data_IF_744135314349
#
_entry.id   IF_744135314349
#
_cell.length_a   1.000
_cell.length_b   1.000
_cell.length_c   1.000
_cell.angle_alpha   90.00
_cell.angle_beta   90.00
_cell.angle_gamma   90.00
#
_symmetry.space_group_name_H-M   'P 1'
#
loop_
_entity.id
_entity.type
_entity.pdbx_description
1 polymer ?
#
# COMPACT_ATOMS: atom_id res chain seq x y z
N UNK A 1 -55.73 -65.24 18.13
CA UNK A 1 -55.62 -63.78 18.82
C UNK A 1 -54.23 -63.63 18.73
N UNK A 2 -54.00 -62.88 17.57
CA UNK A 2 -54.65 -61.52 17.11
C UNK A 2 -53.75 -60.64 17.39
N UNK A 3 -52.70 -60.09 17.20
CA UNK A 3 -52.71 -59.82 15.10
C UNK A 3 -51.88 -58.32 15.11
N UNK A 4 -51.69 -58.14 13.90
CA UNK A 4 -51.27 -57.18 13.05
C UNK A 4 -49.72 -56.50 13.58
N UNK A 5 -49.01 -56.49 12.20
CA UNK A 5 -47.83 -55.52 12.05
C UNK A 5 -48.15 -54.11 11.63
N UNK A 6 -47.21 -52.96 11.90
CA UNK A 6 -47.38 -52.04 10.85
C UNK A 6 -45.71 -51.12 10.64
N UNK A 7 -45.23 -51.57 9.49
CA UNK A 7 -43.98 -51.00 9.62
C UNK A 7 -43.46 -49.32 9.73
N UNK A 8 -42.19 -48.70 9.26
CA UNK A 8 -41.99 -47.64 7.98
C UNK A 8 -41.51 -46.74 9.24
N UNK A 9 -40.55 -46.39 9.56
CA UNK A 9 -40.17 -45.29 9.18
C UNK A 9 -38.51 -44.62 9.69
N UNK A 10 -37.22 -45.05 9.05
CA UNK A 10 -36.06 -44.83 9.72
C UNK A 10 -36.38 -43.12 8.95
N UNK A 11 -36.25 -42.58 10.13
CA UNK A 11 -35.50 -40.93 9.87
C UNK A 11 -34.78 -40.68 9.42
N UNK A 12 -33.91 -40.32 8.26
CA UNK A 12 -32.62 -40.16 7.73
C UNK A 12 -33.02 -38.19 8.43
N UNK A 13 -31.77 -38.13 9.21
CA UNK A 13 -31.33 -37.04 9.81
C UNK A 13 -31.05 -36.03 8.23
N UNK A 14 -32.10 -34.79 8.69
CA UNK A 14 -31.80 -33.45 7.72
C UNK A 14 -30.52 -32.63 8.86
N UNK A 15 -29.67 -32.76 8.40
CA UNK A 15 -28.98 -31.73 9.08
C UNK A 15 -28.86 -30.24 8.22
N UNK A 16 -29.87 -29.10 8.71
CA UNK A 16 -29.91 -28.04 7.96
C UNK A 16 -28.28 -27.43 8.31
N UNK A 17 -27.84 -27.85 7.28
CA UNK A 17 -26.12 -26.97 6.94
C UNK A 17 -26.77 -25.55 7.24
N UNK A 18 -26.54 -24.82 7.66
CA UNK A 18 -27.04 -23.25 7.71
C UNK A 18 -25.44 -22.77 7.18
N UNK A 19 -25.62 -22.43 5.65
CA UNK A 19 -25.18 -21.79 5.04
C UNK A 19 -24.75 -20.65 5.13
N UNK A 20 -24.01 -20.07 6.05
CA UNK A 20 -23.62 -18.76 6.51
C UNK A 20 -22.92 -18.50 5.44
N UNK A 21 -23.57 -17.34 4.15
CA UNK A 21 -22.84 -16.32 3.72
C UNK A 21 -22.62 -15.54 4.05
N UNK A 22 -21.41 -15.54 4.38
CA UNK A 22 -20.79 -14.29 4.33
C UNK A 22 -20.26 -13.47 3.24
N UNK A 23 -21.83 -12.48 3.16
CA UNK A 23 -21.66 -11.37 2.22
C UNK A 23 -20.61 -10.40 3.20
N UNK A 24 -19.50 -10.62 2.97
CA UNK A 24 -19.00 -9.33 3.00
C UNK A 24 -19.61 -8.15 2.34
N UNK A 25 -20.01 -7.04 3.09
CA UNK A 25 -20.47 -5.83 3.14
C UNK A 25 -18.87 -5.56 2.12
N UNK A 26 -18.97 -5.26 0.99
CA UNK A 26 -18.45 -4.16 0.43
C UNK A 26 -18.28 -2.83 0.53
N UNK A 27 -17.86 -2.24 1.88
CA UNK A 27 -17.82 -1.10 2.15
C UNK A 27 -17.32 -0.37 1.06
N UNK A 28 -17.85 0.98 1.39
CA UNK A 28 -17.05 2.25 0.94
C UNK A 28 -15.94 2.50 2.12
N UNK A 29 -14.67 1.30 2.33
CA UNK A 29 -13.91 1.81 3.27
C UNK A 29 -13.04 1.86 2.70
N UNK A 30 -11.87 2.30 3.40
CA UNK A 30 -10.35 1.92 3.08
C UNK A 30 -9.95 0.38 3.14
N UNK A 31 -8.62 0.19 3.00
CA UNK A 31 -7.93 -1.10 2.90
C UNK A 31 -8.20 -2.03 4.14
N UNK A 32 -8.77 -3.08 4.93
CA UNK A 32 -9.23 -3.81 5.47
C UNK A 32 -7.40 -3.93 6.51
N UNK A 33 -7.38 -4.05 7.34
CA UNK A 33 -6.59 -4.50 8.28
C UNK A 33 -5.65 -5.52 7.62
N UNK A 34 -4.27 -5.90 7.67
CA UNK A 34 -4.02 -7.15 7.47
C UNK A 34 -3.95 -7.60 9.27
N UNK A 35 -4.13 -9.49 8.70
CA UNK A 35 -3.78 -10.47 9.90
C UNK A 35 -2.82 -10.55 10.54
N UNK A 36 -2.55 -10.94 11.43
CA UNK A 36 -1.19 -10.59 12.25
C UNK A 36 -0.01 -10.93 11.74
N UNK A 37 -0.50 -12.31 11.17
CA UNK A 37 0.85 -13.32 11.07
C UNK A 37 1.67 -12.49 9.55
N UNK A 38 0.32 -11.57 8.86
CA UNK A 38 0.68 -11.01 8.04
C UNK A 38 2.04 -9.86 8.04
N UNK A 39 2.13 -9.02 9.31
CA UNK A 39 2.43 -7.92 9.93
C UNK A 39 4.21 -7.94 9.21
N UNK A 40 5.01 -8.85 9.84
CA UNK A 40 6.26 -8.82 9.36
C UNK A 40 6.57 -9.46 8.12
N UNK A 41 5.86 -10.16 7.47
CA UNK A 41 5.59 -10.16 5.67
C UNK A 41 6.02 -9.09 5.20
N UNK A 42 5.09 -7.92 5.58
CA UNK A 42 5.09 -6.61 5.16
C UNK A 42 6.08 -5.69 5.54
N UNK A 43 6.62 -5.96 6.73
CA UNK A 43 7.62 -5.14 7.23
C UNK A 43 8.33 -3.96 6.23
N UNK A 44 8.79 -4.34 4.85
CA UNK A 44 9.39 -3.18 4.01
C UNK A 44 8.67 -2.09 4.01
N UNK A 45 7.16 -2.05 4.34
CA UNK A 45 6.39 -1.07 4.03
C UNK A 45 6.19 -0.29 5.26
N UNK A 46 6.13 1.04 5.55
CA UNK A 46 6.15 1.77 6.69
C UNK A 46 5.53 2.89 6.57
N UNK A 47 5.63 3.83 7.42
CA UNK A 47 4.56 5.11 7.34
C UNK A 47 5.90 6.39 6.92
N UNK A 48 5.91 7.34 6.47
CA UNK A 48 6.40 8.45 6.37
C UNK A 48 5.98 9.54 7.14
N UNK A 49 6.30 9.78 8.36
CA UNK A 49 5.80 11.07 8.56
C UNK A 49 7.19 12.01 8.98
N UNK A 50 6.33 13.11 8.82
CA UNK A 50 6.44 14.39 9.01
C UNK A 50 6.36 15.44 10.06
N UNK A 51 7.36 15.74 10.80
CA UNK A 51 7.20 16.63 11.88
C UNK A 51 7.37 18.20 11.58
N UNK A 52 6.49 19.02 12.13
CA UNK A 52 7.10 20.40 12.23
C UNK A 52 5.75 21.07 13.96
N UNK A 53 6.55 22.38 13.92
CA UNK A 53 6.42 22.75 15.32
C UNK A 53 4.51 22.91 15.21
N UNK A 54 3.74 22.75 14.60
CA UNK A 54 1.93 22.55 15.28
C UNK A 54 1.74 21.54 14.53
N UNK A 55 2.81 21.10 12.90
CA UNK A 55 1.80 20.18 12.52
C UNK A 55 2.48 18.44 12.22
N UNK A 56 1.96 17.41 11.50
CA UNK A 56 2.54 16.21 11.94
C UNK A 56 1.50 15.61 10.47
N UNK A 57 2.48 15.41 9.56
CA UNK A 57 1.87 14.49 8.71
C UNK A 57 2.14 13.35 8.39
N UNK A 58 1.34 12.14 8.13
CA UNK A 58 1.50 11.04 8.01
C UNK A 58 1.47 10.17 6.34
N UNK A 59 2.20 10.47 5.79
CA UNK A 59 2.08 9.18 4.48
C UNK A 59 2.39 7.43 4.66
N UNK A 60 2.05 6.40 3.91
CA UNK A 60 2.81 5.33 3.75
C UNK A 60 4.11 5.41 2.90
N UNK A 61 5.39 4.66 2.74
CA UNK A 61 6.29 4.15 1.70
C UNK A 61 6.70 2.98 1.62
N UNK A 62 7.15 2.45 0.81
CA UNK A 62 8.33 1.32 0.56
C UNK A 62 9.65 1.03 0.56
N UNK A 63 10.45 0.38 1.46
CA UNK A 63 12.08 0.26 1.16
C UNK A 63 11.94 -0.78 -0.36
N UNK A 64 12.14 0.10 -1.20
CA UNK A 64 13.06 -0.57 -2.58
C UNK A 64 14.60 -1.01 -2.95
N UNK A 65 15.12 -0.02 -1.66
CA UNK A 65 16.79 -0.96 -1.53
C UNK A 65 17.25 -0.52 0.25
N UNK A 66 18.00 -1.46 0.76
CA UNK A 66 17.93 -1.33 1.81
C UNK A 66 17.86 0.07 3.05
N UNK A 67 18.45 1.32 2.05
CA UNK A 67 18.47 2.65 2.87
C UNK A 67 17.66 3.64 1.76
N UNK A 68 16.88 3.02 0.64
CA UNK A 68 15.87 4.15 -0.32
C UNK A 68 14.43 3.20 0.22
N UNK A 69 13.80 4.55 0.21
CA UNK A 69 12.14 4.49 0.53
C UNK A 69 11.78 5.26 -0.98
N UNK A 70 10.90 4.54 -1.63
CA UNK A 70 9.75 4.95 -2.18
C UNK A 70 8.42 5.65 -1.55
N UNK A 71 8.13 6.76 -1.72
CA UNK A 71 6.68 7.19 -1.79
C UNK A 71 6.10 8.43 -2.56
N UNK A 72 5.12 8.90 -2.21
CA UNK A 72 4.23 9.90 -3.25
C UNK A 72 5.21 11.45 -3.03
N UNK A 73 5.48 12.24 -4.12
CA UNK A 73 5.67 13.67 -3.99
C UNK A 73 5.26 14.27 -2.83
N UNK A 74 4.08 14.07 -3.16
CA UNK A 74 3.31 15.45 -2.18
C UNK A 74 3.52 14.95 -1.20
N UNK A 75 3.95 14.12 -0.46
CA UNK A 75 4.06 13.99 1.09
C UNK A 75 6.08 14.34 1.02
N UNK A 76 6.22 15.11 0.67
CA UNK A 76 7.30 16.13 0.92
C UNK A 76 6.62 17.61 1.23
N UNK A 77 5.60 17.88 0.88
CA UNK A 77 5.28 18.97 1.34
C UNK A 77 4.09 19.08 2.68
N UNK A 78 3.93 19.95 2.60
CA UNK A 78 2.70 20.45 3.82
C UNK A 78 1.36 20.68 3.23
N UNK A 79 -0.02 20.77 3.79
CA UNK A 79 -1.03 21.28 3.28
C UNK A 79 -0.93 22.44 2.81
N UNK A 80 -0.13 22.95 3.33
CA UNK A 80 0.13 24.55 2.94
C UNK A 80 0.80 25.11 1.04
N UNK A 81 1.32 24.07 1.10
CA UNK A 81 2.03 23.93 -0.39
C UNK A 81 3.74 24.11 0.17
N UNK A 82 3.80 23.72 1.37
CA UNK A 82 5.62 24.60 1.71
C UNK A 82 6.25 23.28 1.83
N UNK A 83 7.34 22.86 1.14
CA UNK A 83 7.89 22.21 1.25
C UNK A 83 8.52 21.45 2.99
N UNK A 84 8.27 20.28 3.39
CA UNK A 84 8.89 19.82 4.63
C UNK A 84 10.63 19.58 4.54
N UNK A 85 11.47 20.15 5.43
CA UNK A 85 12.45 20.18 6.17
C UNK A 85 12.63 18.57 5.54
N UNK A 86 14.27 17.99 5.38
CA UNK A 86 14.56 16.68 5.16
C UNK A 86 15.03 16.23 6.81
N UNK A 87 15.57 17.18 7.42
CA UNK A 87 15.57 16.99 8.92
C UNK A 87 14.36 16.42 9.82
N UNK A 88 12.89 17.06 9.02
CA UNK A 88 11.63 16.43 9.51
C UNK A 88 10.86 15.48 9.59
N UNK A 89 12.05 14.59 8.32
CA UNK A 89 10.98 13.68 7.75
C UNK A 89 12.03 12.26 8.30
N UNK A 90 10.93 11.34 8.72
CA UNK A 90 11.53 10.11 9.32
C UNK A 90 10.26 9.08 8.86
N UNK A 91 10.86 7.38 8.32
CA UNK A 91 10.30 6.46 7.93
C UNK A 91 10.56 5.22 9.07
N UNK A 92 9.61 4.67 9.38
CA UNK A 92 9.08 4.04 9.95
C UNK A 92 8.68 2.56 9.38
N UNK A 93 9.52 1.46 9.49
CA UNK A 93 8.97 0.33 8.77
C UNK A 93 8.49 -0.55 9.09
N UNK A 94 7.66 -1.41 9.25
CA UNK A 94 6.55 -2.36 9.69
C UNK A 94 5.69 -1.75 11.13
N UNK A 95 5.29 -0.84 10.91
CA UNK A 95 4.52 -0.52 12.17
C UNK A 95 3.08 -1.23 12.84
N UNK A 96 3.33 -1.66 13.71
CA UNK A 96 2.27 -2.31 14.05
C UNK A 96 2.32 -2.41 15.89
N UNK A 97 1.29 -1.64 16.24
CA UNK A 97 0.43 -1.14 17.46
C UNK A 97 1.55 -0.43 18.61
N UNK A 98 1.88 0.11 17.98
CA UNK A 98 3.18 0.62 18.62
C UNK A 98 4.85 0.37 18.62
N UNK A 99 4.70 -0.66 17.99
CA UNK A 99 6.10 -1.45 17.49
C UNK A 99 6.63 -1.03 16.16
N UNK A 100 8.12 -1.01 15.83
CA UNK A 100 8.09 -0.91 14.62
C UNK A 100 9.40 -2.15 14.19
N UNK A 101 9.66 -2.65 13.06
CA UNK A 101 10.63 -3.20 13.04
C UNK A 101 11.79 -2.48 12.57
N UNK A 102 11.69 -1.17 12.64
CA UNK A 102 12.85 -0.18 12.16
C UNK A 102 12.77 1.07 12.08
N UNK A 103 13.30 2.31 12.78
CA UNK A 103 12.79 3.56 11.89
C UNK A 103 14.43 4.27 11.64
N UNK A 104 14.44 5.00 11.06
CA UNK A 104 15.30 5.79 10.49
C UNK A 104 15.45 7.55 9.57
N UNK A 105 15.78 8.43 10.39
CA UNK A 105 15.92 9.60 9.81
C UNK A 105 16.16 9.81 8.33
N UNK A 106 15.65 10.70 7.17
CA UNK A 106 15.64 10.67 6.10
C UNK A 106 17.04 12.02 6.29
N UNK A 107 17.61 11.49 5.15
CA UNK A 107 18.75 12.30 5.09
C UNK A 107 18.59 13.28 3.68
N UNK A 108 18.21 12.78 3.14
CA UNK A 108 18.06 13.03 1.26
C UNK A 108 16.80 13.05 1.18
N UNK A 109 15.83 14.09 0.38
CA UNK A 109 14.63 13.22 -0.34
C UNK A 109 14.70 14.04 -1.80
N UNK A 110 15.04 13.20 -2.40
CA UNK A 110 14.82 13.30 -3.99
C UNK A 110 13.21 13.46 -4.74
N UNK A 111 12.88 14.32 -5.44
CA UNK A 111 11.09 14.34 -5.89
C UNK A 111 11.60 14.02 -7.41
N UNK A 112 10.83 13.32 -7.85
CA UNK A 112 11.05 12.93 -8.87
C UNK A 112 10.94 14.83 -10.09
N UNK A 113 11.89 14.27 -11.03
CA UNK A 113 11.92 16.15 -11.68
C UNK A 113 11.05 16.52 -12.80
N UNK A 114 9.85 15.73 -13.07
CA UNK A 114 9.02 15.66 -13.51
C UNK A 114 7.46 15.70 -12.11
N UNK A 115 7.84 15.55 -11.23
CA UNK A 115 6.84 15.64 -10.37
C UNK A 115 5.89 16.85 -10.40
N UNK A 116 6.53 18.12 -10.79
CA UNK A 116 5.78 19.87 -10.49
C UNK A 116 6.05 20.19 -11.71
N UNK A 117 4.90 20.88 -12.28
CA UNK A 117 4.42 21.33 -13.29
C UNK A 117 3.74 22.59 -12.87
N UNK A 118 4.07 23.71 -13.87
CA UNK A 118 3.62 25.14 -13.21
C UNK A 118 2.62 25.66 -11.70
N UNK A 119 3.81 24.81 -10.93
CA UNK A 119 3.73 24.75 -9.35
C UNK A 119 2.86 23.61 -9.19
N UNK A 120 2.26 22.89 -9.67
CA UNK A 120 1.27 21.80 -9.17
C UNK A 120 1.35 20.70 -9.47
N UNK A 121 1.70 19.48 -8.66
CA UNK A 121 1.83 17.98 -9.03
C UNK A 121 0.80 17.30 -9.78
N UNK A 122 2.06 17.10 -10.77
CA UNK A 122 1.95 15.91 -12.24
C UNK A 122 1.79 14.63 -10.92
N UNK A 123 0.33 14.18 -11.42
CA UNK A 123 -0.49 13.14 -10.74
C UNK A 123 0.62 11.33 -11.39
N UNK A 124 1.19 12.05 -13.01
CA UNK A 124 2.20 10.93 -13.19
C UNK A 124 3.61 10.13 -12.94
N UNK A 125 4.45 11.55 -12.31
CA UNK A 125 5.31 11.71 -12.17
C UNK A 125 5.48 12.01 -10.47
N UNK A 126 3.97 11.67 -9.68
CA UNK A 126 4.12 12.14 -8.02
C UNK A 126 5.05 11.29 -7.11
N UNK A 127 6.01 10.63 -7.13
CA UNK A 127 6.87 10.10 -6.82
C UNK A 127 8.42 10.66 -6.51
N UNK A 128 8.71 10.31 -5.01
CA UNK A 128 9.90 10.65 -4.26
C UNK A 128 10.49 9.52 -3.90
N UNK A 129 11.56 9.34 -4.01
CA UNK A 129 12.75 8.76 -3.85
C UNK A 129 13.38 9.50 -2.25
N UNK A 130 13.51 8.76 -1.09
CA UNK A 130 14.19 9.07 0.00
C UNK A 130 15.06 7.93 0.75
N UNK A 131 16.53 8.63 0.83
CA UNK A 131 17.03 7.72 1.81
C UNK A 131 17.85 7.92 2.69
N UNK A 132 17.47 7.11 2.95
CA UNK A 132 17.99 6.83 5.10
C UNK A 132 19.62 7.06 5.36
N UNK A 133 19.37 7.17 6.80
CA UNK A 133 21.12 7.46 7.61
C UNK A 133 21.35 6.11 7.64
N UNK A 134 20.80 5.18 7.33
CA UNK A 134 21.69 3.93 7.36
C UNK A 134 20.40 3.08 7.06
N UNK A 135 21.77 1.95 6.03
CA UNK A 135 20.36 0.70 5.79
C UNK A 135 19.38 -0.13 6.90
N UNK A 136 18.93 -0.45 6.62
CA UNK A 136 17.88 -1.61 7.69
C UNK A 136 18.51 -2.71 7.32
N UNK A 137 18.28 -3.72 8.28
CA UNK A 137 18.14 -5.50 8.14
C UNK A 137 16.54 -5.68 7.65
N UNK A 138 16.42 -5.21 6.84
CA UNK A 138 14.63 -5.52 5.78
C UNK A 138 14.83 -5.89 4.67
N UNK A 139 13.99 -6.68 4.33
CA UNK A 139 14.25 -7.11 2.42
C UNK A 139 13.33 -5.91 2.04
N UNK A 140 14.33 -5.33 1.17
CA UNK A 140 13.31 -4.32 0.08
C UNK A 140 12.18 -5.37 -0.75
N UNK A 141 11.36 -4.51 -1.26
CA UNK A 141 10.53 -5.10 -2.11
C UNK A 141 11.12 -5.00 -3.81
N UNK A 142 11.09 -5.74 -4.53
CA UNK A 142 11.46 -5.44 -5.59
C UNK A 142 10.67 -4.48 -6.78
N UNK A 143 11.07 -3.66 -7.71
CA UNK A 143 10.49 -3.04 -8.48
C UNK A 143 10.23 -4.09 -9.66
N UNK A 144 8.53 -3.58 -10.13
CA UNK A 144 8.71 -4.38 -11.33
C UNK A 144 9.16 -3.14 -12.28
N UNK A 145 9.25 -3.81 -13.40
CA UNK A 145 9.88 -2.65 -14.43
C UNK A 145 8.96 -2.19 -14.78
N UNK A 146 9.43 -1.30 -16.81
CA UNK A 146 8.39 -0.41 -16.98
C UNK A 146 6.86 -1.46 -17.39
N UNK A 147 6.66 -2.65 -18.11
CA UNK A 147 5.90 -3.20 -18.53
C UNK A 147 4.89 -4.14 -16.88
N UNK A 148 3.64 -4.11 -17.49
CA UNK A 148 2.34 -4.51 -16.29
C UNK A 148 2.25 -5.73 -16.83
N UNK A 149 2.46 -6.16 -15.43
CA UNK A 149 1.75 -8.21 -15.79
C UNK A 149 0.70 -8.18 -16.07
N UNK A 150 0.17 -9.25 -16.33
CA UNK A 150 -1.27 -9.72 -15.92
C UNK A 150 -1.64 -9.62 -14.42
N UNK A 151 -3.08 -9.24 -13.33
CA UNK A 151 -2.90 -9.44 -12.30
C UNK A 151 -2.85 -10.65 -11.52
N UNK A 152 -3.34 -11.12 -10.74
CA UNK A 152 -3.25 -10.10 -9.66
C UNK A 152 -2.56 -8.36 -9.02
N UNK A 153 -3.48 -7.89 -9.15
CA UNK A 153 -2.71 -6.61 -7.80
C UNK A 153 -2.69 -6.35 -6.42
N UNK A 154 -2.18 -5.63 -5.71
CA UNK A 154 -2.33 -5.86 -4.41
C UNK A 154 -1.99 -4.06 -4.22
N UNK A 155 -2.35 -3.44 -2.92
CA UNK A 155 -2.36 -2.52 -2.41
C UNK A 155 -2.39 -2.15 -1.06
N UNK A 156 -1.21 -1.47 -0.68
CA UNK A 156 -0.39 -1.74 0.60
C UNK A 156 -0.43 -0.27 1.30
N UNK A 157 -0.70 0.31 2.71
CA UNK A 157 -0.88 1.87 3.02
C UNK A 157 -1.48 1.21 4.45
N UNK A 158 -0.91 2.69 5.30
CA UNK A 158 -1.59 3.12 7.04
C UNK A 158 -2.47 3.98 6.39
N UNK A 159 -3.85 3.87 6.79
CA UNK A 159 -4.37 4.80 6.80
C UNK A 159 -4.85 5.37 8.05
N UNK A 160 -5.46 7.04 7.99
CA UNK A 160 -5.88 7.92 8.92
C UNK A 160 -6.66 6.87 10.07
N UNK A 161 -7.60 6.40 9.88
CA UNK A 161 -8.67 5.71 9.96
C UNK A 161 -7.94 4.40 11.08
N UNK A 162 -6.91 4.16 10.93
CA UNK A 162 -5.68 3.29 11.60
C UNK A 162 -4.58 3.10 11.09
N UNK A 163 -3.98 4.09 12.06
CA UNK A 163 -2.72 4.86 12.09
C UNK A 163 -1.14 3.93 12.40
N UNK A 164 -2.58 2.71 13.47
CA UNK A 164 -1.50 2.25 14.04
C UNK A 164 -1.25 0.25 13.80
N UNK A 165 -1.96 0.11 12.24
CA UNK A 165 -1.78 -0.88 11.85
C UNK A 165 -2.03 -1.22 9.97
N UNK A 166 -1.37 -1.88 9.13
CA UNK A 166 -1.16 -2.28 7.86
C UNK A 166 -2.79 -2.50 7.28
N UNK A 167 -2.68 -1.94 6.26
CA UNK A 167 -3.81 -2.70 5.65
C UNK A 167 -3.39 -2.50 4.16
N UNK A 168 -4.38 -3.70 3.92
CA UNK A 168 -4.09 -3.98 2.15
C UNK A 168 -5.12 -4.52 1.64
N UNK A 169 -5.03 -4.74 0.32
CA UNK A 169 -6.29 -5.61 -0.64
C UNK A 169 -5.44 -6.28 -1.59
N UNK A 170 -5.54 -7.35 -2.14
CA UNK A 170 -4.58 -8.22 -3.08
C UNK A 170 -5.27 -8.38 -4.44
N UNK A 171 -6.76 -8.69 -4.33
CA UNK A 171 -7.30 -8.66 -5.59
C UNK A 171 -8.09 -7.07 -6.22
N UNK A 172 -6.68 -6.51 -6.28
CA UNK A 172 -7.24 -5.26 -6.93
C UNK A 172 -7.24 -5.27 -8.39
N UNK A 173 -7.68 -4.53 -9.20
CA UNK A 173 -7.83 -4.43 -10.67
C UNK A 173 -6.51 -2.99 -10.76
N UNK A 174 -6.22 -2.66 -12.10
CA UNK A 174 -4.75 -2.12 -12.15
C UNK A 174 -5.35 -1.47 -13.58
N UNK A 175 -5.23 -0.55 -14.19
CA UNK A 175 -5.84 0.01 -15.01
C UNK A 175 -4.98 1.00 -16.33
N UNK A 176 -3.64 0.91 -16.68
CA UNK A 176 -2.48 1.49 -17.62
C UNK A 176 -3.70 2.68 -18.13
N UNK A 177 -3.44 4.32 -17.69
CA UNK A 177 -3.96 5.39 -18.47
C UNK A 177 -2.40 6.11 -19.55
N UNK A 178 -1.63 6.08 -18.98
CA UNK A 178 -0.75 6.40 -19.59
C UNK A 178 0.45 5.89 -18.99
N UNK A 179 2.20 5.46 -19.73
CA UNK A 179 3.13 5.66 -19.28
C UNK A 179 3.92 5.30 -18.00
N UNK A 180 3.74 6.34 -17.19
CA UNK A 180 3.72 7.00 -15.64
C UNK A 180 2.55 7.08 -15.22
N UNK A 181 1.58 6.36 -15.52
CA UNK A 181 0.29 7.00 -14.50
C UNK A 181 -0.87 5.14 -14.86
N UNK A 182 -1.00 4.79 -13.93
CA UNK A 182 -2.11 3.68 -13.75
C UNK A 182 -3.38 4.04 -12.56
N UNK A 183 -4.52 3.34 -12.56
CA UNK A 183 -5.85 3.76 -11.97
C UNK A 183 -5.85 2.55 -11.56
N UNK A 184 -6.62 2.22 -10.47
CA UNK A 184 -7.06 1.07 -9.31
C UNK A 184 -8.61 1.53 -8.79
N UNK A 185 -9.61 0.75 -8.68
CA UNK A 185 -10.96 0.72 -7.98
C UNK A 185 -10.82 0.35 -6.58
N UNK A 186 -9.50 -0.01 -5.94
CA UNK A 186 -9.03 -0.07 -4.52
C UNK A 186 -9.07 1.23 -3.72
N UNK A 187 -9.72 0.91 -2.95
CA UNK A 187 -10.24 2.05 -2.58
C UNK A 187 -8.99 2.47 -1.51
N UNK A 188 -8.83 4.00 -1.11
CA UNK A 188 -7.71 4.44 -0.01
C UNK A 188 -8.13 5.30 0.66
N UNK A 189 -7.63 5.51 2.19
CA UNK A 189 -7.94 6.53 2.82
C UNK A 189 -6.89 8.02 2.88
N UNK A 190 -6.81 8.70 3.62
CA UNK A 190 -5.49 9.58 3.42
C UNK A 190 -4.50 8.80 4.17
N UNK A 191 -3.34 8.93 4.78
CA UNK A 191 -2.61 8.22 4.64
C UNK A 191 -2.06 7.32 4.31
N UNK A 192 -3.13 6.91 3.37
CA UNK A 192 -2.12 5.68 2.29
C UNK A 192 -1.49 5.94 1.15
N UNK A 193 -1.29 7.26 0.58
CA UNK A 193 -0.14 8.15 0.13
C UNK A 193 1.24 7.72 0.02
N UNK A 194 1.76 7.28 -0.98
CA UNK A 194 3.07 6.86 -1.09
C UNK A 194 3.43 5.26 -0.78
N UNK A 195 2.40 4.49 -0.03
CA UNK A 195 2.48 3.35 -0.09
C UNK A 195 2.26 2.46 -1.37
N UNK A 196 2.82 0.89 -1.59
CA UNK A 196 3.08 0.68 -2.48
C UNK A 196 1.46 0.09 -3.18
N UNK A 197 1.91 -0.14 -5.18
CA UNK A 197 0.57 -0.78 -5.47
C UNK A 197 1.58 -1.58 -6.25
N UNK A 198 1.46 -3.44 -5.72
CA UNK A 198 2.08 -4.35 -6.12
C UNK A 198 1.25 -4.84 -7.11
N UNK A 199 2.13 -5.35 -8.24
CA UNK A 199 1.85 -6.71 -9.29
C UNK A 199 2.93 -8.18 -8.90
N UNK A 200 1.83 -9.05 -9.01
CA UNK A 200 2.07 -10.25 -8.67
C UNK A 200 2.92 -11.10 -9.79
N UNK A 201 4.32 -11.41 -9.38
CA UNK A 201 5.27 -12.10 -10.47
C UNK A 201 5.74 -13.79 -9.99
N UNK A 202 5.23 -14.39 -10.32
CA UNK A 202 5.38 -15.79 -9.92
C UNK A 202 4.84 -16.18 -8.61
N UNK A 203 5.12 -16.60 -7.56
CA UNK A 203 4.66 -16.04 -6.22
C UNK A 203 5.15 -15.02 -5.52
N UNK A 204 6.11 -14.26 -6.33
CA UNK A 204 5.99 -12.97 -5.55
C UNK A 204 5.82 -11.79 -5.64
N UNK A 205 5.37 -10.73 -4.93
CA UNK A 205 5.49 -9.27 -5.35
C UNK A 205 6.19 -8.45 -5.90
N UNK A 206 5.80 -7.55 -6.08
CA UNK A 206 7.09 -6.32 -6.68
C UNK A 206 6.35 -5.02 -7.51
N UNK A 207 7.00 -3.74 -7.01
CA UNK A 207 6.42 -2.32 -6.97
C UNK A 207 6.59 -2.17 -8.33
N UNK A 208 4.91 -1.45 -8.72
CA UNK A 208 4.69 -1.37 -9.62
C UNK A 208 4.09 0.60 -9.77
N UNK A 209 4.21 0.91 -8.93
CA UNK A 209 4.24 2.35 -8.48
C UNK A 209 3.49 2.54 -7.12
N UNK A 210 3.40 3.61 -6.51
CA UNK A 210 2.94 4.28 -4.68
C UNK A 210 1.01 4.92 -5.25
N UNK A 211 0.44 4.84 -4.28
CA UNK A 211 -0.44 5.34 -3.68
C UNK A 211 -0.42 6.94 -4.00
N UNK A 212 -0.95 7.84 -4.88
CA UNK A 212 -0.80 8.91 -5.10
C UNK A 212 -2.01 9.86 -4.77
N UNK A 213 -3.11 10.00 -5.17
CA UNK A 213 -4.50 11.06 -5.04
C UNK A 213 -5.76 9.76 -5.94
N UNK A 214 -6.82 10.35 -4.86
CA UNK A 214 -8.23 9.90 -4.92
C UNK A 214 -8.78 10.80 -6.30
N UNK A 215 -9.29 10.03 -7.10
CA UNK A 215 -9.90 10.76 -8.60
C UNK A 215 -11.57 10.02 -8.57
N UNK A 216 -12.44 10.38 -8.11
CA UNK A 216 -13.87 9.84 -7.78
C UNK A 216 -13.66 8.49 -7.37
N UNK A 217 -13.93 7.26 -7.81
CA UNK A 217 -13.95 5.80 -7.16
C UNK A 217 -12.94 5.29 -7.60
N UNK A 218 -11.42 6.02 -7.85
CA UNK A 218 -10.32 5.40 -8.70
C UNK A 218 -8.97 6.18 -7.39
N UNK A 219 -8.52 5.44 -7.22
CA UNK A 219 -7.01 5.97 -6.78
C UNK A 219 -5.95 5.62 -7.88
N UNK A 220 -5.14 6.78 -7.92
CA UNK A 220 -3.93 7.06 -9.26
C UNK A 220 -3.11 6.50 -8.58
N UNK A 221 -2.17 6.17 -9.26
CA UNK A 221 -0.64 5.43 -8.98
C UNK A 221 -0.06 5.88 -9.85
N UNK A 222 1.24 6.92 -9.72
CA UNK A 222 2.40 6.93 -10.42
C UNK A 222 3.22 5.97 -10.54
N UNK A 223 3.93 5.72 -11.84
CA UNK A 223 4.79 4.39 -12.01
C UNK A 223 5.90 4.73 -12.90
N UNK A 224 6.45 5.89 -12.72
CA UNK A 224 7.87 6.16 -13.56
C UNK A 224 8.89 6.06 -12.66
N UNK A 225 8.80 4.58 -12.85
CA UNK A 225 9.62 3.42 -11.90
C UNK A 225 11.27 3.34 -12.75
N UNK A 226 11.48 3.55 -13.97
CA UNK A 226 12.56 3.83 -14.41
C UNK A 226 13.37 4.78 -14.16
N UNK A 227 13.11 6.18 -13.50
CA UNK A 227 13.61 6.75 -12.56
C UNK A 227 14.18 6.39 -11.56
N UNK A 228 13.16 5.05 -10.37
CA UNK A 228 13.49 4.71 -9.66
C UNK A 228 15.01 4.34 -9.77
N UNK A 229 14.77 3.15 -10.54
CA UNK A 229 15.29 2.02 -10.93
C UNK A 229 17.28 2.68 -11.17
N UNK A 230 17.02 3.93 -12.07
CA UNK A 230 18.11 4.77 -11.92
C UNK A 230 18.65 5.08 -10.92
N UNK A 231 17.73 5.67 -10.04
CA UNK A 231 18.53 6.02 -8.87
C UNK A 231 19.09 5.16 -7.68
N UNK A 232 18.36 4.23 -7.59
CA UNK A 232 18.81 2.73 -6.79
C UNK A 232 20.01 2.12 -7.44
N UNK A 233 20.54 1.93 -8.48
CA UNK A 233 21.46 1.63 -9.66
C UNK A 233 21.07 0.15 -9.81
N UNK A 234 19.86 -0.11 -10.27
CA UNK A 234 19.05 -1.46 -10.03
C UNK A 234 18.88 -1.61 -11.95
N UNK A 235 19.91 -2.15 -12.57
CA UNK A 235 19.54 -1.73 -14.15
C UNK A 235 19.39 -3.28 -14.51
#
# INVERSE_FOLDING_TARGET
MDGAGLGIWTKKKLGAAALCLWAGAAGAGGLPALPEEAHDVWAAVGRVNAVGFRTRGMCSGVLVAPDRVLTAGHCLFRETGQRVAVGDLHFVAGWHRGHARGDRRVVEALLHPLAVEDGRIDPGHDLALLRLESAMDIAPLPLLGRDLVSGPYAVLGYQGSRPHVLGGRFDCDLELRKFSLAMTRCAVEHGASGGPMLGKVGDGWRVVGVVSAIAGDRTLVPRALDWVAEEIGDR
#
